data_IF_347855326457
#
_entry.id   IF_347855326457
#
_cell.length_a   1.000
_cell.length_b   1.000
_cell.length_c   1.000
_cell.angle_alpha   90.00
_cell.angle_beta   90.00
_cell.angle_gamma   90.00
#
_symmetry.space_group_name_H-M   'P 1'
#
loop_
_entity.id
_entity.type
_entity.pdbx_description
1 polymer ?
#
# COMPACT_ATOMS: atom_id res chain seq x y z
N UNK A 1 24.43 -13.28 8.82
CA UNK A 1 24.65 -11.99 7.68
C UNK A 1 23.08 -12.24 6.55
N UNK A 2 21.84 -10.94 7.48
CA UNK A 2 20.57 -11.02 7.00
C UNK A 2 20.26 -9.86 6.31
N UNK A 3 20.34 -10.08 4.97
CA UNK A 3 19.48 -8.75 3.91
C UNK A 3 18.11 -8.70 4.43
N UNK A 4 17.59 -7.51 4.27
CA UNK A 4 16.62 -7.39 4.32
C UNK A 4 15.71 -6.74 3.23
N UNK A 5 15.17 -7.42 2.04
CA UNK A 5 14.53 -6.98 1.12
C UNK A 5 12.91 -6.63 1.28
N UNK A 6 12.70 -5.57 2.15
CA UNK A 6 11.78 -4.58 1.97
C UNK A 6 11.82 -3.40 1.38
N UNK A 7 13.27 -2.94 1.24
CA UNK A 7 13.47 -2.11 -0.25
C UNK A 7 15.12 -2.58 0.13
N UNK A 8 15.83 -3.34 -1.01
CA UNK A 8 17.34 -3.92 -1.22
C UNK A 8 18.07 -2.70 -0.80
N UNK A 9 17.79 -1.33 -0.38
CA UNK A 9 18.77 -0.29 -0.45
C UNK A 9 19.09 0.41 0.97
N UNK A 10 19.29 -0.25 1.90
CA UNK A 10 19.69 -0.15 3.12
C UNK A 10 20.80 -0.99 3.79
N UNK A 11 21.77 -1.45 2.40
CA UNK A 11 22.41 -2.26 2.71
C UNK A 11 24.16 -1.94 2.02
N UNK A 12 24.87 -0.39 2.01
CA UNK A 12 25.55 -0.40 1.57
C UNK A 12 26.64 0.67 2.40
N UNK A 13 27.55 0.06 3.12
CA UNK A 13 28.59 0.21 3.82
C UNK A 13 29.64 -0.50 3.73
N UNK A 14 30.99 -0.77 3.28
CA UNK A 14 31.92 -2.01 2.59
C UNK A 14 32.50 -2.70 4.00
N UNK A 15 32.36 -3.81 4.04
CA UNK A 15 33.46 -4.29 4.75
C UNK A 15 33.32 -5.56 5.40
N UNK A 16 33.91 -7.14 4.66
CA UNK A 16 34.20 -8.12 5.16
C UNK A 16 33.34 -9.76 5.23
N UNK A 17 33.87 -10.59 4.87
CA UNK A 17 34.34 -11.74 4.33
C UNK A 17 33.70 -12.74 4.95
N UNK A 18 34.28 -13.65 4.08
CA UNK A 18 34.04 -15.16 4.68
C UNK A 18 33.17 -16.39 4.85
N UNK A 19 32.93 -17.33 4.27
CA UNK A 19 32.73 -19.10 4.74
C UNK A 19 31.17 -19.36 4.76
N UNK A 20 30.86 -20.11 3.99
CA UNK A 20 30.66 -21.74 3.95
C UNK A 20 30.14 -22.53 4.76
N UNK A 21 29.57 -23.72 5.44
CA UNK A 21 28.90 -24.38 4.31
C UNK A 21 27.56 -25.47 4.71
N UNK A 22 26.77 -26.25 3.96
CA UNK A 22 25.44 -26.46 4.09
C UNK A 22 25.30 -28.12 4.56
N UNK A 23 23.77 -28.17 4.69
CA UNK A 23 23.18 -29.26 4.61
C UNK A 23 23.37 -30.42 5.81
N UNK A 24 22.27 -32.05 5.96
CA UNK A 24 21.01 -32.22 5.21
C UNK A 24 19.94 -32.82 5.97
N UNK A 25 18.85 -33.20 5.28
CA UNK A 25 17.66 -33.68 5.65
C UNK A 25 17.81 -35.07 6.69
N UNK A 26 16.58 -34.96 7.23
CA UNK A 26 16.44 -36.27 7.51
C UNK A 26 14.56 -36.57 7.34
N UNK A 27 14.56 -38.01 6.85
CA UNK A 27 13.13 -38.71 6.58
C UNK A 27 12.17 -38.70 7.99
N UNK A 28 11.56 -39.19 7.75
CA UNK A 28 10.75 -40.46 8.39
C UNK A 28 9.30 -40.36 8.29
N UNK A 29 8.81 -41.40 6.92
CA UNK A 29 7.53 -42.37 7.38
C UNK A 29 5.86 -41.83 7.92
N UNK A 30 4.68 -42.12 6.71
CA UNK A 30 3.53 -42.11 6.77
C UNK A 30 2.93 -43.61 7.83
N UNK A 31 2.03 -43.87 8.08
CA UNK A 31 0.90 -43.90 7.63
C UNK A 31 -0.69 -43.86 8.31
N UNK A 32 -1.64 -43.13 7.47
CA UNK A 32 -3.22 -43.91 7.57
C UNK A 32 -4.09 -44.01 8.51
N UNK A 33 -5.05 -43.65 8.52
CA UNK A 33 -6.25 -43.74 9.16
C UNK A 33 -7.64 -43.06 8.83
N UNK A 34 -8.35 -43.68 7.59
CA UNK A 34 -9.73 -43.26 7.43
C UNK A 34 -10.94 -43.00 8.32
N UNK A 35 -11.47 -42.50 8.64
CA UNK A 35 -13.04 -41.73 9.08
C UNK A 35 -13.73 -41.18 8.79
N UNK A 36 -14.46 -41.89 7.72
CA UNK A 36 -16.01 -41.58 7.61
C UNK A 36 -17.01 -39.83 7.76
N UNK A 37 -17.46 -39.20 6.69
CA UNK A 37 -18.58 -38.33 6.65
C UNK A 37 -19.56 -38.89 6.98
N UNK A 38 -20.55 -38.35 7.57
CA UNK A 38 -22.15 -38.15 7.24
C UNK A 38 -22.70 -36.85 8.47
N UNK A 39 -23.18 -36.22 7.46
CA UNK A 39 -23.86 -34.88 7.71
C UNK A 39 -25.19 -34.77 8.40
N UNK A 40 -25.62 -34.37 9.22
CA UNK A 40 -27.37 -34.65 10.07
C UNK A 40 -27.25 -32.60 10.15
N UNK A 41 -28.47 -32.59 9.46
CA UNK A 41 -29.00 -31.56 9.33
C UNK A 41 -30.03 -31.43 10.52
N UNK A 42 -30.28 -29.83 11.41
CA UNK A 42 -31.17 -29.50 12.28
C UNK A 42 -30.45 -28.13 12.43
N UNK A 43 -31.56 -26.66 12.27
CA UNK A 43 -32.62 -26.36 12.57
C UNK A 43 -32.72 -25.09 12.51
N UNK A 44 -33.64 -24.30 12.28
CA UNK A 44 -34.10 -22.46 12.28
C UNK A 44 -34.15 -22.49 13.23
N UNK A 45 -33.79 -21.18 13.35
CA UNK A 45 -34.00 -20.18 14.85
C UNK A 45 -33.56 -18.81 14.23
N UNK A 46 -34.62 -18.17 14.00
CA UNK A 46 -34.59 -16.68 13.12
C UNK A 46 -34.41 -15.52 14.72
N UNK A 47 -33.55 -15.07 14.91
CA UNK A 47 -33.39 -13.97 15.81
C UNK A 47 -32.54 -13.02 15.54
N UNK A 48 -33.11 -12.02 14.94
CA UNK A 48 -32.14 -10.29 15.44
C UNK A 48 -30.64 -9.86 15.19
N UNK A 49 -30.22 -10.30 14.02
CA UNK A 49 -28.87 -9.44 13.36
C UNK A 49 -28.99 -8.48 12.81
N UNK A 50 -29.27 -7.37 13.32
CA UNK A 50 -28.97 -5.36 12.64
C UNK A 50 -28.39 -4.43 13.23
N UNK A 51 -27.82 -4.65 14.40
CA UNK A 51 -26.75 -3.56 15.67
C UNK A 51 -25.68 -3.97 15.68
N UNK A 52 -25.20 -4.97 16.20
CA UNK A 52 -23.62 -5.75 16.58
C UNK A 52 -22.46 -5.37 14.85
N UNK A 53 -23.16 -5.19 13.80
CA UNK A 53 -22.14 -5.24 12.69
C UNK A 53 -21.75 -4.04 12.77
N UNK A 54 -22.29 -2.88 12.48
CA UNK A 54 -22.13 -1.52 12.67
C UNK A 54 -21.11 -1.40 13.95
N UNK A 55 -20.91 -1.26 14.96
CA UNK A 55 -20.29 -1.19 15.95
C UNK A 55 -18.90 -2.10 16.37
N UNK A 56 -18.73 -2.86 15.29
CA UNK A 56 -17.62 -3.90 15.03
C UNK A 56 -17.23 -2.77 14.25
N UNK A 57 -17.60 -2.39 12.62
CA UNK A 57 -16.85 -1.67 11.86
C UNK A 57 -15.90 -0.20 12.78
N UNK A 58 -16.69 0.14 13.12
CA UNK A 58 -16.23 1.56 13.82
C UNK A 58 -15.01 1.30 14.69
N UNK A 59 -15.10 0.32 15.80
CA UNK A 59 -13.91 -0.08 16.12
C UNK A 59 -12.89 -0.67 15.21
N UNK A 60 -12.99 -1.21 14.60
CA UNK A 60 -11.73 -1.82 13.27
C UNK A 60 -11.11 -0.41 12.79
N UNK A 61 -12.33 0.48 12.01
CA UNK A 61 -11.39 1.30 11.53
C UNK A 61 -10.55 2.36 12.20
N UNK A 62 -11.15 2.21 13.86
CA UNK A 62 -10.79 3.09 14.90
C UNK A 62 -8.94 2.22 14.64
N UNK A 63 -9.07 1.20 14.49
CA UNK A 63 -7.23 0.55 14.85
C UNK A 63 -6.92 1.32 13.46
N UNK A 64 -7.17 1.08 12.32
CA UNK A 64 -6.60 1.40 11.16
C UNK A 64 -6.36 3.20 10.89
N UNK A 65 -7.43 3.67 11.81
CA UNK A 65 -6.71 5.76 11.94
C UNK A 65 -6.21 5.35 12.87
N UNK A 66 -5.64 4.58 13.49
CA UNK A 66 -4.68 5.18 15.06
C UNK A 66 -3.35 5.63 14.48
N UNK A 67 -2.97 4.62 13.54
CA UNK A 67 -1.46 5.18 13.22
C UNK A 67 -0.14 5.37 14.43
N UNK A 68 -0.51 3.80 15.24
CA UNK A 68 0.44 3.86 16.49
C UNK A 68 2.02 4.36 16.71
N UNK A 69 2.20 3.81 15.28
CA UNK A 69 3.95 3.44 15.32
C UNK A 69 4.79 4.94 14.83
N UNK A 70 3.66 5.60 14.21
CA UNK A 70 4.59 7.16 13.36
C UNK A 70 4.55 8.26 14.43
N UNK A 71 5.19 9.17 13.76
CA UNK A 71 4.96 10.49 14.63
C UNK A 71 3.58 11.16 14.10
N UNK A 72 3.72 12.67 15.43
CA UNK A 72 2.33 13.06 15.14
C UNK A 72 2.13 13.81 13.94
N UNK A 73 3.24 14.24 13.33
CA UNK A 73 3.01 14.73 11.86
C UNK A 73 2.51 13.80 10.85
N UNK A 74 3.43 12.58 10.90
CA UNK A 74 2.96 11.64 9.80
C UNK A 74 1.61 11.17 9.87
N UNK A 75 1.13 10.73 11.25
CA UNK A 75 -0.26 10.12 11.34
C UNK A 75 -1.20 11.21 11.30
N UNK A 76 -1.52 12.64 11.20
CA UNK A 76 -1.90 13.66 10.93
C UNK A 76 -2.09 13.69 9.19
N UNK A 77 -0.87 13.63 8.67
CA UNK A 77 -1.00 13.54 7.29
C UNK A 77 -1.90 12.31 6.82
N UNK A 78 -1.60 10.86 6.94
CA UNK A 78 -2.32 9.80 7.12
C UNK A 78 -3.74 9.74 6.84
N UNK A 79 -4.33 10.49 8.40
CA UNK A 79 -5.44 10.56 8.97
C UNK A 79 -6.21 11.78 7.91
N UNK A 80 -5.52 12.95 7.49
CA UNK A 80 -6.00 13.55 6.25
C UNK A 80 -6.62 13.18 5.09
N UNK A 81 -5.64 12.51 4.52
CA UNK A 81 -5.54 11.58 3.31
C UNK A 81 -6.14 11.03 3.17
N UNK A 82 -6.48 9.90 4.13
CA UNK A 82 -7.69 9.01 4.06
C UNK A 82 -8.97 9.51 3.93
N UNK A 83 -9.31 10.34 5.07
CA UNK A 83 -10.45 11.35 5.26
C UNK A 83 -10.89 12.20 4.55
N UNK A 84 -10.12 12.74 3.69
CA UNK A 84 -10.43 13.21 2.18
C UNK A 84 -10.94 12.46 1.27
N UNK A 85 -9.95 11.19 1.08
CA UNK A 85 -10.87 10.92 -0.13
C UNK A 85 -11.58 10.14 0.34
N UNK A 86 -12.08 9.24 1.44
CA UNK A 86 -13.44 8.31 1.78
C UNK A 86 -14.61 9.47 2.17
N UNK A 87 -13.91 10.62 2.47
CA UNK A 87 -15.54 11.40 2.12
C UNK A 87 -15.87 11.96 1.13
N UNK A 88 -14.86 12.61 0.29
CA UNK A 88 -14.82 12.72 -1.48
C UNK A 88 -15.68 11.57 -1.77
N UNK A 89 -15.98 10.43 -1.34
CA UNK A 89 -16.47 8.92 -2.06
C UNK A 89 -17.39 8.52 -1.51
N UNK A 90 -17.90 9.03 -0.27
CA UNK A 90 -18.51 8.66 1.22
C UNK A 90 -20.05 7.66 0.27
N UNK A 91 -20.57 8.09 -0.67
CA UNK A 91 -21.65 7.56 -1.60
C UNK A 91 -21.54 6.51 -3.20
N UNK A 92 -20.21 6.54 -2.69
CA UNK A 92 -20.07 5.57 -3.61
C UNK A 92 -19.01 4.17 -3.10
N UNK A 93 -18.00 4.25 -1.92
CA UNK A 93 -17.80 3.77 -0.94
C UNK A 93 -18.72 2.42 -0.17
N UNK A 94 -18.31 1.23 -0.69
CA UNK A 94 -18.89 0.13 0.98
C UNK A 94 -18.07 0.09 2.24
N UNK A 95 -18.77 -0.18 2.86
CA UNK A 95 -17.84 -0.21 4.21
C UNK A 95 -16.53 -1.44 4.02
N UNK A 96 -15.97 -1.39 4.89
CA UNK A 96 -14.98 -2.50 4.61
C UNK A 96 -14.92 -3.79 5.28
N UNK A 97 -15.31 -4.84 4.57
CA UNK A 97 -15.65 -6.30 4.87
C UNK A 97 -14.50 -7.38 5.23
N UNK A 98 -13.63 -6.73 5.37
CA UNK A 98 -12.54 -7.78 5.53
C UNK A 98 -12.65 -8.43 7.25
N UNK A 99 -12.16 -9.94 7.24
CA UNK A 99 -12.26 -10.48 8.03
C UNK A 99 -11.37 -9.74 9.17
N UNK A 100 -11.84 -9.72 10.71
CA UNK A 100 -10.69 -8.76 11.60
C UNK A 100 -9.19 -9.23 12.32
N UNK A 101 -9.14 -10.01 11.63
CA UNK A 101 -7.88 -10.92 11.71
C UNK A 101 -7.14 -10.93 10.51
N UNK A 102 -7.70 -10.28 9.82
CA UNK A 102 -6.64 -9.72 8.12
C UNK A 102 -7.40 -8.34 8.63
N UNK A 103 -8.10 -7.26 9.18
CA UNK A 103 -8.05 -6.36 9.38
C UNK A 103 -7.12 -5.41 10.37
N UNK A 104 -6.35 -6.47 11.44
CA UNK A 104 -5.40 -6.26 12.26
C UNK A 104 -4.77 -7.47 12.40
N UNK A 105 -3.46 -7.47 12.32
CA UNK A 105 -2.78 -8.65 12.39
C UNK A 105 -0.72 -8.40 12.98
N UNK A 106 -0.59 -9.35 13.45
CA UNK A 106 0.85 -9.32 13.91
C UNK A 106 0.97 -10.78 14.19
N UNK A 107 2.71 -10.34 13.70
CA UNK A 107 3.29 -11.58 14.07
C UNK A 107 3.48 -12.42 15.65
N UNK A 108 3.72 -13.56 15.71
CA UNK A 108 3.58 -14.65 16.52
C UNK A 108 4.53 -14.27 17.79
N UNK A 109 5.49 -13.82 17.49
CA UNK A 109 6.26 -12.97 18.44
C UNK A 109 6.14 -11.76 18.61
N UNK A 110 4.82 -11.26 18.51
CA UNK A 110 4.53 -9.63 18.48
C UNK A 110 5.60 -8.75 18.08
N UNK A 111 6.96 -8.65 17.77
CA UNK A 111 8.02 -8.06 16.82
C UNK A 111 7.23 -7.59 15.59
N UNK A 112 6.47 -8.01 14.89
CA UNK A 112 5.42 -7.25 13.74
C UNK A 112 4.29 -6.70 13.76
N UNK A 113 3.11 -6.10 13.30
CA UNK A 113 2.41 -5.66 14.10
C UNK A 113 1.40 -4.76 12.33
N UNK A 114 0.70 -5.10 12.05
CA UNK A 114 -0.27 -4.27 10.80
C UNK A 114 -1.40 -3.91 11.05
N UNK A 115 -2.06 -3.17 10.51
CA UNK A 115 -3.52 -2.77 9.79
C UNK A 115 -3.59 -2.80 8.60
N UNK A 116 -4.63 -3.33 8.19
CA UNK A 116 -4.99 -3.27 6.50
C UNK A 116 -6.47 -2.99 6.66
N UNK A 117 -7.15 -1.84 5.72
CA UNK A 117 -8.45 -1.32 5.59
C UNK A 117 -8.85 -0.97 4.12
N UNK A 118 -9.43 -2.23 3.72
CA UNK A 118 -9.59 -2.09 1.84
C UNK A 118 -11.55 -1.61 1.80
N UNK A 119 -11.47 -0.84 1.05
CA UNK A 119 -13.38 -0.50 0.96
C UNK A 119 -13.94 -0.05 -0.31
N UNK A 120 -14.16 -1.51 -1.08
CA UNK A 120 -14.89 -1.69 -2.38
C UNK A 120 -15.52 -0.57 -2.50
N UNK A 121 -15.81 -0.08 -3.98
CA UNK A 121 -16.33 0.91 -4.26
C UNK A 121 -17.82 -0.17 -4.59
N UNK A 122 -18.58 0.50 -5.56
CA UNK A 122 -20.13 0.51 -6.30
C UNK A 122 -20.20 -0.13 -7.65
N UNK A 123 -20.68 -0.78 -8.47
CA UNK A 123 -20.60 -0.97 -9.26
C UNK A 123 -20.17 -0.25 -10.24
N UNK A 124 -21.61 1.04 -10.00
CA UNK A 124 -21.71 1.81 -10.73
C UNK A 124 -20.40 3.86 -10.51
N UNK A 125 -19.42 2.86 -9.44
CA UNK A 125 -17.98 4.04 -9.46
C UNK A 125 -17.37 3.80 -10.74
N UNK A 126 -16.58 5.11 -10.54
CA UNK A 126 -15.23 4.52 -11.32
C UNK A 126 -13.99 4.23 -10.49
N UNK A 127 -14.41 4.16 -9.24
CA UNK A 127 -13.39 3.43 -7.98
C UNK A 127 -13.69 1.63 -8.18
N UNK A 128 -12.42 1.45 -8.02
CA UNK A 128 -12.89 -0.22 -8.02
C UNK A 128 -12.93 -0.53 -6.60
N UNK A 129 -11.31 0.00 -5.59
CA UNK A 129 -11.35 -0.18 -4.33
C UNK A 129 -10.20 1.30 -3.86
N UNK A 130 -10.56 1.61 -2.52
CA UNK A 130 -9.07 2.17 -1.75
C UNK A 130 -8.77 1.06 -0.83
N UNK A 131 -7.63 1.55 -0.60
CA UNK A 131 -6.41 0.46 -0.04
C UNK A 131 -5.91 0.99 1.08
N UNK A 132 -5.72 1.37 2.28
CA UNK A 132 -5.11 1.85 3.29
C UNK A 132 -4.41 0.96 4.17
N UNK A 133 -3.06 1.21 4.49
CA UNK A 133 -2.21 0.33 5.34
C UNK A 133 -1.40 1.01 6.20
N UNK A 134 -1.12 0.18 7.52
CA UNK A 134 0.27 0.52 7.80
C UNK A 134 0.81 -0.94 8.51
N UNK A 135 2.20 -1.05 8.64
CA UNK A 135 2.97 -1.83 8.84
C UNK A 135 4.26 -1.27 9.71
N UNK A 136 4.38 -2.06 11.05
CA UNK A 136 5.31 -2.06 11.87
C UNK A 136 6.15 -3.18 12.40
N UNK A 137 7.78 -3.18 12.48
CA UNK A 137 8.43 -4.56 12.43
C UNK A 137 9.18 -3.92 13.54
N UNK A 138 9.96 -4.56 14.32
CA UNK A 138 10.93 -4.19 14.92
C UNK A 138 12.00 -4.96 14.01
N UNK A 139 13.09 -4.19 13.91
CA UNK A 139 14.51 -4.72 13.69
C UNK A 139 15.50 -5.51 14.27
N UNK A 140 16.52 -6.27 13.62
CA UNK A 140 17.48 -6.99 14.48
C UNK A 140 18.18 -5.75 14.82
N UNK A 141 18.59 -4.83 14.52
CA UNK A 141 19.59 -3.40 14.33
C UNK A 141 18.97 -2.76 16.41
N UNK A 142 17.77 -3.12 16.33
CA UNK A 142 17.41 -2.34 17.34
C UNK A 142 16.43 -1.40 16.74
N UNK A 143 16.17 -1.12 15.50
CA UNK A 143 15.79 -0.32 15.20
C UNK A 143 14.51 -0.39 14.87
N UNK A 144 13.38 0.35 14.13
CA UNK A 144 11.70 -0.19 13.74
C UNK A 144 11.88 0.33 11.85
N UNK A 145 10.98 -0.69 11.31
CA UNK A 145 10.45 -0.35 9.84
C UNK A 145 9.02 0.35 10.10
N UNK A 146 8.65 1.12 10.16
CA UNK A 146 7.34 1.81 9.97
C UNK A 146 6.74 2.45 8.40
N UNK A 147 5.70 1.30 8.13
CA UNK A 147 5.17 1.96 6.87
C UNK A 147 3.82 2.46 6.81
N UNK A 148 3.61 3.88 6.40
CA UNK A 148 1.95 3.83 5.86
C UNK A 148 1.43 3.84 4.28
N UNK A 149 0.51 3.45 3.82
CA UNK A 149 0.38 3.82 2.80
C UNK A 149 -0.89 3.93 2.54
N UNK A 150 -1.39 4.84 1.57
CA UNK A 150 -2.71 4.75 0.89
C UNK A 150 -2.87 4.23 -0.88
N UNK A 151 -3.85 3.70 -1.37
CA UNK A 151 -3.63 3.89 -2.47
C UNK A 151 -5.06 3.78 -2.89
N UNK A 152 -5.48 4.10 -4.28
CA UNK A 152 -6.92 3.94 -4.73
C UNK A 152 -6.48 4.03 -6.49
N UNK A 153 -7.56 2.49 -7.04
CA UNK A 153 -7.81 1.91 -8.06
C UNK A 153 -9.11 2.40 -8.37
N UNK A 154 -8.97 2.57 -9.73
CA UNK A 154 -9.79 2.60 -10.56
C UNK A 154 -10.15 1.65 -11.36
N UNK A 155 -11.26 1.54 -12.26
CA UNK A 155 -11.41 0.17 -12.77
C UNK A 155 -11.42 0.50 -14.04
N UNK A 156 -11.73 -0.23 -15.09
CA UNK A 156 -12.26 0.06 -16.62
C UNK A 156 -12.31 0.87 -16.78
N UNK A 157 -13.62 1.48 -16.39
CA UNK A 157 -14.61 2.68 -16.97
C UNK A 157 -14.11 3.85 -17.70
N UNK A 158 -13.14 3.57 -16.60
CA UNK A 158 -12.19 4.78 -16.99
C UNK A 158 -10.58 4.29 -17.15
N UNK A 159 -9.65 5.92 -18.34
CA UNK A 159 -8.69 5.40 -18.38
C UNK A 159 -7.35 5.90 -17.43
N UNK A 160 -8.18 7.21 -16.89
CA UNK A 160 -7.57 8.08 -15.86
C UNK A 160 -6.42 7.25 -14.69
N UNK A 161 -5.59 7.74 -14.29
CA UNK A 161 -4.15 7.35 -13.33
C UNK A 161 -5.01 6.66 -12.17
N UNK A 162 -4.17 5.74 -11.03
CA UNK A 162 -4.48 5.49 -9.71
C UNK A 162 -3.66 6.54 -8.72
N UNK A 163 -4.42 6.80 -8.11
CA UNK A 163 -3.27 7.07 -6.86
C UNK A 163 -2.50 5.95 -5.93
N UNK A 164 -1.42 6.36 -5.47
CA UNK A 164 -0.24 6.08 -4.23
C UNK A 164 0.27 6.95 -3.79
N UNK A 165 0.06 6.76 -2.84
CA UNK A 165 1.00 7.73 -1.53
C UNK A 165 1.54 6.22 -0.49
N UNK A 166 2.96 6.44 0.04
CA UNK A 166 3.33 5.71 0.85
C UNK A 166 4.81 6.22 2.14
N UNK A 167 4.94 6.18 3.10
CA UNK A 167 6.10 6.86 3.66
C UNK A 167 6.38 5.47 4.39
N UNK A 168 7.80 4.80 4.17
CA UNK A 168 8.80 4.33 4.38
C UNK A 168 9.30 5.20 5.15
N UNK A 169 9.77 4.44 6.96
CA UNK A 169 10.87 4.76 7.81
C UNK A 169 11.54 3.51 7.82
N UNK A 170 12.76 3.90 8.34
CA UNK A 170 13.56 2.58 8.87
C UNK A 170 14.28 3.03 10.22
N UNK A 171 14.13 4.55 10.11
CA UNK A 171 14.73 5.35 11.79
C UNK A 171 13.78 6.57 11.68
N UNK A 172 14.34 7.18 12.92
CA UNK A 172 13.31 8.41 12.91
C UNK A 172 14.14 9.84 12.56
N UNK A 173 14.87 9.23 11.81
CA UNK A 173 15.85 10.38 10.87
C UNK A 173 16.20 10.09 9.30
N UNK A 174 15.87 8.77 9.36
CA UNK A 174 15.39 8.50 7.39
C UNK A 174 14.27 8.44 7.14
N UNK A 175 13.66 8.96 6.28
CA UNK A 175 12.17 8.30 5.60
C UNK A 175 12.59 7.98 4.20
N UNK A 176 11.88 7.32 3.23
CA UNK A 176 11.58 7.39 1.99
C UNK A 176 10.08 7.36 1.47
N UNK A 177 9.87 8.75 0.56
CA UNK A 177 8.30 8.86 0.45
C UNK A 177 8.11 8.24 -1.56
N UNK A 178 6.96 7.60 -1.68
CA UNK A 178 6.54 7.83 -2.61
C UNK A 178 4.97 7.94 -2.69
N UNK A 179 4.90 9.22 -3.88
CA UNK A 179 3.94 9.81 -4.03
C UNK A 179 3.40 9.95 -5.62
N UNK A 180 2.85 9.24 -6.08
CA UNK A 180 2.42 9.02 -7.61
C UNK A 180 1.05 9.22 -8.41
N UNK A 181 0.65 9.43 -9.54
CA UNK A 181 -0.60 8.75 -10.16
C UNK A 181 -0.39 7.46 -11.29
N UNK A 182 -0.18 6.51 -10.59
CA UNK A 182 0.53 5.91 -11.71
C UNK A 182 -0.10 5.19 -13.01
N UNK A 183 0.37 5.59 -14.23
CA UNK A 183 -0.34 5.82 -15.28
C UNK A 183 -1.39 3.83 -15.79
N UNK A 184 -1.90 3.93 -16.09
CA UNK A 184 -3.09 2.87 -16.62
C UNK A 184 -2.76 2.75 -18.42
N UNK A 185 -2.25 3.66 -19.09
CA UNK A 185 -1.47 3.29 -20.48
C UNK A 185 -0.34 3.31 -20.61
N UNK A 186 0.15 2.76 -21.55
CA UNK A 186 1.51 2.93 -22.16
C UNK A 186 1.93 4.58 -22.71
N UNK A 187 2.57 5.61 -22.18
CA UNK A 187 3.06 7.14 -22.12
C UNK A 187 3.18 7.33 -23.41
N UNK A 188 4.10 5.93 -24.18
CA UNK A 188 4.95 6.23 -25.40
C UNK A 188 3.90 6.16 -26.58
N UNK A 189 3.27 4.77 -26.12
CA UNK A 189 1.69 4.55 -27.29
C UNK A 189 0.57 5.49 -26.73
N UNK A 190 0.30 6.59 -26.08
CA UNK A 190 -0.85 7.24 -25.65
C UNK A 190 -0.59 8.62 -25.11
N UNK A 191 0.64 9.52 -26.06
CA UNK A 191 0.94 10.70 -25.55
C UNK A 191 -0.17 11.74 -25.30
N UNK A 192 -1.61 11.63 -25.68
CA UNK A 192 -2.61 12.05 -25.15
C UNK A 192 -2.39 12.21 -23.63
N UNK A 193 -2.53 10.78 -23.43
CA UNK A 193 -2.70 10.68 -21.44
C UNK A 193 -1.50 11.32 -21.05
N UNK A 194 -0.76 11.09 -21.74
CA UNK A 194 0.85 11.98 -20.59
C UNK A 194 0.80 13.37 -20.50
N UNK A 195 0.04 13.71 -21.86
CA UNK A 195 -0.55 15.67 -21.63
C UNK A 195 -1.16 15.72 -20.60
N UNK A 196 -2.20 15.12 -20.86
CA UNK A 196 -3.72 15.10 -20.03
C UNK A 196 -3.53 15.13 -18.91
N UNK A 197 -3.02 14.08 -17.77
CA UNK A 197 -3.14 13.67 -17.18
C UNK A 197 -1.41 14.21 -16.16
N UNK A 198 -0.22 14.60 -16.88
CA UNK A 198 0.78 14.83 -16.11
C UNK A 198 1.27 16.11 -16.48
N UNK A 199 1.51 16.63 -17.88
CA UNK A 199 1.82 17.56 -18.24
C UNK A 199 0.56 19.03 -17.90
N UNK A 200 -0.09 19.34 -17.97
CA UNK A 200 -1.45 19.85 -18.03
C UNK A 200 -1.64 19.90 -16.26
N UNK A 201 -1.64 19.05 -15.82
CA UNK A 201 -1.98 19.03 -14.17
C UNK A 201 -0.67 19.78 -13.74
N UNK A 202 0.64 19.82 -13.97
CA UNK A 202 1.73 20.51 -13.51
C UNK A 202 2.04 20.00 -12.24
N UNK A 203 1.85 18.24 -12.73
CA UNK A 203 2.59 17.65 -11.63
C UNK A 203 3.64 17.69 -10.87
N UNK A 204 4.57 17.67 -11.79
CA UNK A 204 5.68 17.72 -11.87
C UNK A 204 6.45 18.87 -10.88
N UNK A 205 5.75 20.07 -11.03
CA UNK A 205 5.80 20.77 -9.71
C UNK A 205 6.02 20.86 -8.09
N UNK A 206 5.27 19.83 -7.95
CA UNK A 206 5.48 19.55 -6.57
C UNK A 206 6.73 18.57 -5.94
N UNK A 207 7.33 17.99 -7.09
CA UNK A 207 8.41 17.20 -7.43
C UNK A 207 9.29 18.34 -6.86
N UNK A 208 9.43 18.87 -8.31
CA UNK A 208 10.52 20.62 -8.51
C UNK A 208 10.31 21.03 -6.71
N UNK A 209 9.57 21.28 -6.51
CA UNK A 209 8.79 21.86 -4.61
C UNK A 209 10.17 21.33 -3.41
N UNK A 210 9.70 19.91 -3.71
CA UNK A 210 10.41 18.89 -2.93
C UNK A 210 12.06 18.83 -3.15
N UNK A 211 12.38 19.06 -4.25
CA UNK A 211 13.97 18.83 -4.85
C UNK A 211 14.60 19.97 -3.90
N UNK A 212 13.72 21.55 -3.14
CA UNK A 212 14.31 22.60 -2.59
C UNK A 212 14.87 22.16 -1.61
N UNK A 213 14.39 21.17 -1.25
CA UNK A 213 14.31 21.29 0.59
C UNK A 213 15.47 20.15 0.47
N UNK A 214 16.67 20.90 1.36
CA UNK A 214 18.25 20.42 1.23
C UNK A 214 18.50 19.39 2.02
N UNK A 215 17.34 18.56 2.38
CA UNK A 215 17.37 17.09 2.97
C UNK A 215 16.69 16.12 2.00
N UNK A 216 16.62 16.56 1.22
CA UNK A 216 15.39 15.73 0.00
C UNK A 216 16.70 15.09 -0.60
N UNK A 217 16.61 14.24 -1.29
CA UNK A 217 17.27 13.24 -2.46
C UNK A 217 16.66 12.26 -3.07
N UNK A 218 16.71 12.21 -4.54
CA UNK A 218 16.33 10.94 -5.22
C UNK A 218 16.11 10.14 -4.57
N UNK A 219 15.17 9.02 -4.38
CA UNK A 219 14.82 7.86 -4.05
C UNK A 219 14.88 6.82 -5.52
N UNK A 220 15.83 5.65 -5.60
CA UNK A 220 15.71 4.32 -7.00
C UNK A 220 15.44 3.26 -6.23
N UNK A 221 14.21 3.17 -6.62
CA UNK A 221 13.70 1.76 -6.18
C UNK A 221 14.64 0.45 -6.57
N UNK A 222 15.02 -0.56 -6.01
CA UNK A 222 16.09 -1.53 -6.36
C UNK A 222 15.36 -2.18 -7.50
N UNK A 223 13.55 -2.42 -7.42
CA UNK A 223 12.70 -3.26 -8.03
C UNK A 223 12.64 -2.22 -10.03
N UNK A 224 13.51 -2.87 -10.86
CA UNK A 224 13.58 -2.01 -11.93
C UNK A 224 11.46 -2.20 -12.33
N UNK A 225 10.91 -2.85 -12.13
CA UNK A 225 9.68 -3.04 -12.19
C UNK A 225 8.84 -1.92 -11.46
N UNK A 226 9.23 -1.65 -10.26
CA UNK A 226 8.47 -0.12 -9.62
C UNK A 226 9.14 0.79 -10.77
N UNK A 227 10.24 1.31 -10.80
CA UNK A 227 10.47 2.60 -12.08
C UNK A 227 9.61 2.51 -13.21
N UNK A 228 9.58 1.22 -13.66
CA UNK A 228 8.52 1.30 -15.17
C UNK A 228 7.02 1.62 -14.98
N UNK A 229 6.43 0.83 -14.03
CA UNK A 229 5.10 1.27 -13.48
C UNK A 229 5.07 2.78 -13.16
N UNK A 230 5.71 3.22 -12.61
CA UNK A 230 5.52 4.79 -12.28
C UNK A 230 5.16 5.93 -12.89
N UNK A 231 4.62 6.96 -12.88
CA UNK A 231 4.65 7.79 -14.03
C UNK A 231 5.81 8.81 -13.74
N UNK A 232 5.76 9.95 -15.08
CA UNK A 232 7.31 10.60 -15.47
C UNK A 232 7.43 11.97 -14.09
N UNK A 233 6.59 11.77 -13.47
CA UNK A 233 6.42 12.86 -12.38
C UNK A 233 6.08 12.49 -11.02
N UNK A 234 6.22 11.15 -10.62
CA UNK A 234 6.36 10.35 -9.49
C UNK A 234 7.43 10.89 -8.46
N UNK A 235 7.06 11.24 -7.08
CA UNK A 235 7.72 11.92 -6.03
C UNK A 235 8.06 10.92 -5.21
N UNK A 236 9.67 10.22 -5.76
CA UNK A 236 10.25 9.28 -5.17
C UNK A 236 11.59 10.03 -4.73
N UNK A 237 11.31 10.04 -3.10
CA UNK A 237 12.47 10.88 -2.53
C UNK A 237 13.13 9.89 -1.46
N UNK A 238 13.98 10.27 -0.53
CA UNK A 238 14.58 9.77 0.14
C UNK A 238 15.06 11.23 1.12
N UNK A 239 14.15 11.23 2.30
CA UNK A 239 14.78 12.56 3.30
C UNK A 239 15.82 11.97 4.30
N UNK A 240 16.88 12.84 4.66
CA UNK A 240 18.04 12.57 5.65
C UNK A 240 18.09 13.81 6.53
N UNK A 241 17.51 13.38 7.76
CA UNK A 241 17.50 14.44 9.00
C UNK A 241 18.63 13.95 10.04
N UNK A 242 20.01 13.56 9.74
CA UNK A 242 20.83 13.16 10.75
C UNK A 242 21.67 13.96 11.49
N UNK A 243 21.70 15.71 10.56
CA UNK A 243 21.69 16.74 11.76
C UNK A 243 20.83 17.38 12.11
N UNK A 244 19.63 17.11 11.53
CA UNK A 244 18.39 18.10 12.17
C UNK A 244 18.17 17.17 13.06
N UNK A 245 18.22 16.35 13.41
CA UNK A 245 17.37 15.13 14.15
C UNK A 245 15.75 14.81 14.00
N UNK A 246 15.38 14.23 14.72
CA UNK A 246 13.44 14.14 14.55
C UNK A 246 12.74 14.95 14.49
N UNK A 247 13.22 16.72 14.84
CA UNK A 247 12.16 17.43 15.06
C UNK A 247 12.34 18.39 13.55
N UNK A 248 13.52 18.14 12.86
CA UNK A 248 13.30 18.65 11.19
C UNK A 248 12.76 17.78 10.71
N UNK A 249 12.65 16.38 10.67
CA UNK A 249 12.17 14.96 10.37
C UNK A 249 10.39 16.02 10.37
N UNK A 250 9.93 15.95 11.52
CA UNK A 250 8.39 16.31 12.33
C UNK A 250 8.37 17.74 11.00
N UNK A 251 9.16 18.66 11.00
CA UNK A 251 9.39 19.86 10.46
C UNK A 251 8.93 19.68 8.76
N UNK A 252 9.47 18.70 7.68
CA UNK A 252 9.65 18.38 6.79
C UNK A 252 8.10 17.84 6.59
N UNK A 253 7.88 16.99 7.22
CA UNK A 253 6.07 16.44 6.99
C UNK A 253 5.39 17.21 6.90
N UNK A 254 5.27 18.18 8.05
CA UNK A 254 4.52 18.78 8.20
C UNK A 254 3.88 20.13 7.40
N UNK A 255 5.51 20.67 6.75
CA UNK A 255 5.45 22.04 6.08
C UNK A 255 5.91 21.47 4.66
N UNK A 256 6.23 20.24 4.54
CA UNK A 256 6.52 20.06 3.12
C UNK A 256 5.56 19.05 2.37
N UNK A 257 5.50 17.99 2.93
CA UNK A 257 5.10 16.81 2.24
C UNK A 257 3.34 16.80 2.65
N UNK A 258 2.90 17.76 3.84
CA UNK A 258 2.04 17.56 3.94
C UNK A 258 0.71 18.40 2.78
N UNK A 259 1.59 19.54 2.67
CA UNK A 259 0.17 20.73 1.54
C UNK A 259 0.91 19.95 0.29
N UNK A 260 2.10 18.99 -0.08
CA UNK A 260 2.10 18.52 -1.81
C UNK A 260 1.47 17.34 -1.50
N UNK A 261 1.43 16.70 -0.45
CA UNK A 261 0.37 14.98 -0.89
C UNK A 261 -1.04 15.65 -1.27
N UNK A 262 -1.80 16.53 -0.35
CA UNK A 262 -3.07 17.08 -0.40
C UNK A 262 -3.27 17.82 -1.45
N UNK A 263 -2.39 18.20 -2.26
CA UNK A 263 -2.39 18.97 -4.03
C UNK A 263 -2.34 17.60 -4.84
N UNK A 264 -1.49 16.77 -4.75
CA UNK A 264 -1.77 15.79 -5.68
C UNK A 264 -2.75 14.52 -5.63
N UNK A 265 -2.92 14.81 -4.36
CA UNK A 265 -5.12 13.84 -3.58
C UNK A 265 -5.60 14.99 -4.57
N UNK A 266 -5.63 16.40 -4.05
CA UNK A 266 -6.47 17.10 -5.27
C UNK A 266 -6.68 16.97 -6.37
N UNK A 267 -5.60 16.96 -7.16
CA UNK A 267 -5.22 16.54 -8.25
C UNK A 267 -6.27 15.68 -8.88
N UNK A 268 -5.82 13.99 -8.38
CA UNK A 268 -6.01 12.94 -8.67
C UNK A 268 -8.09 12.93 -8.48
N UNK A 269 -8.27 13.61 -7.47
CA UNK A 269 -9.92 13.56 -6.65
C UNK A 269 -10.43 13.95 -8.11
N UNK A 270 -10.48 15.16 -8.35
CA UNK A 270 -10.91 16.48 -9.58
C UNK A 270 -10.39 15.92 -10.60
N UNK A 271 -9.32 15.83 -11.24
CA UNK A 271 -9.00 15.39 -12.81
C UNK A 271 -9.20 14.00 -13.26
N UNK A 272 -8.91 12.80 -12.41
CA UNK A 272 -8.84 11.79 -12.93
C UNK A 272 -9.94 10.75 -11.97
N UNK A 273 -10.31 10.74 -11.00
CA UNK A 273 -11.43 9.48 -10.01
C UNK A 273 -12.77 10.54 -10.53
N UNK A 274 -13.02 12.05 -10.45
CA UNK A 274 -14.14 12.43 -10.57
C UNK A 274 -14.04 12.88 -11.97
N UNK A 275 -13.22 12.77 -12.76
CA UNK A 275 -13.47 13.30 -14.49
C UNK A 275 -14.35 12.25 -15.16
N UNK A 276 -15.68 12.58 -15.31
CA UNK A 276 -16.28 11.77 -16.83
C UNK A 276 -15.30 11.46 -17.66
N UNK A 277 -14.74 10.45 -18.34
CA UNK A 277 -14.16 9.73 -19.31
C UNK A 277 -14.95 8.99 -20.18
N UNK A 278 -15.03 8.41 -21.05
CA UNK A 278 -15.67 7.54 -22.06
C UNK A 278 -14.19 6.92 -22.99
N UNK A 279 -14.22 5.32 -21.62
CA UNK A 279 -13.56 4.49 -22.85
C UNK A 279 -13.99 3.86 -23.29
N UNK A 280 -13.74 3.22 -24.70
CA UNK A 280 -14.04 2.63 -25.96
C UNK A 280 -13.49 1.25 -25.32
N UNK A 281 -14.55 0.12 -25.72
CA UNK A 281 -14.34 -1.42 -25.50
C UNK A 281 -12.87 -2.26 -25.17
N UNK A 282 -12.30 -1.94 -26.68
CA UNK A 282 -10.93 -1.88 -27.33
C UNK A 282 -9.69 -1.44 -26.21
N UNK A 283 -10.15 -0.26 -25.54
CA UNK A 283 -9.22 0.46 -24.23
C UNK A 283 -9.50 -0.25 -22.91
N UNK A 284 -11.39 -0.36 -22.69
CA UNK A 284 -11.14 -1.62 -21.05
C UNK A 284 -10.96 -2.28 -21.27
N UNK A 285 -10.59 -3.57 -22.57
CA UNK A 285 -9.99 -4.71 -22.75
C UNK A 285 -8.34 -4.48 -22.16
N UNK A 286 -7.72 -3.62 -22.81
CA UNK A 286 -6.19 -3.38 -22.96
C UNK A 286 -6.47 -2.92 -21.27
N UNK A 287 -6.84 -2.01 -20.52
CA UNK A 287 -6.74 -1.62 -19.26
C UNK A 287 -6.77 -2.35 -18.66
N UNK A 288 -7.83 -3.78 -18.24
CA UNK A 288 -7.93 -4.80 -17.29
C UNK A 288 -7.16 -5.69 -17.42
N UNK A 289 -6.44 -5.84 -18.46
CA UNK A 289 -5.02 -6.74 -18.74
C UNK A 289 -4.34 -6.34 -18.17
N UNK A 290 -3.71 -4.75 -18.42
CA UNK A 290 -2.40 -4.19 -17.73
C UNK A 290 -2.87 -3.98 -16.41
N UNK A 291 -4.34 -3.68 -15.93
CA UNK A 291 -4.01 -3.70 -14.31
C UNK A 291 -3.84 -5.16 -13.30
N UNK A 292 -4.97 -6.13 -14.27
CA UNK A 292 -4.24 -6.80 -13.76
C UNK A 292 -3.19 -8.28 -13.39
N UNK A 293 -2.04 -7.54 -14.75
CA UNK A 293 -0.69 -7.58 -14.41
C UNK A 293 -0.05 -7.20 -13.70
N UNK A 294 -0.11 -4.95 -13.46
CA UNK A 294 0.52 -4.35 -12.08
C UNK A 294 -0.11 -5.07 -11.01
N UNK A 295 -1.04 -5.45 -10.85
CA UNK A 295 -1.61 -5.54 -9.36
C UNK A 295 -0.87 -7.34 -8.81
N UNK A 296 -0.97 -8.13 -10.01
CA UNK A 296 -0.40 -9.51 -9.66
C UNK A 296 1.25 -9.58 -9.04
N UNK A 297 1.99 -8.62 -10.19
CA UNK A 297 3.34 -8.38 -9.91
C UNK A 297 3.79 -7.29 -8.82
N UNK A 298 3.03 -6.22 -8.26
CA UNK A 298 3.02 -5.38 -6.88
C UNK A 298 3.04 -6.62 -6.36
N UNK A 299 1.60 -7.50 -6.00
CA UNK A 299 1.67 -8.59 -4.63
C UNK A 299 3.11 -9.18 -4.66
N UNK A 300 3.60 -10.22 -5.87
CA UNK A 300 4.67 -10.59 -5.77
C UNK A 300 5.89 -10.51 -5.47
N UNK A 301 6.12 -8.94 -5.96
CA UNK A 301 6.92 -8.06 -5.63
C UNK A 301 7.62 -7.60 -3.97
N UNK A 302 6.22 -7.18 -3.76
CA UNK A 302 6.26 -6.37 -2.85
C UNK A 302 5.65 -6.96 -1.37
N UNK A 303 4.68 -7.61 -1.30
CA UNK A 303 4.05 -8.35 -0.43
C UNK A 303 4.51 -10.25 -0.21
N UNK A 304 4.72 -10.22 -1.46
CA UNK A 304 4.86 -11.96 -1.46
C UNK A 304 6.30 -12.43 -0.66
N UNK A 305 7.28 -11.36 -1.39
CA UNK A 305 8.61 -11.33 -0.31
C UNK A 305 9.13 -11.38 0.78
N UNK A 306 8.26 -10.20 1.27
CA UNK A 306 8.21 -9.60 2.80
C UNK A 306 7.26 -10.27 3.61
N UNK A 307 6.28 -10.42 3.72
CA UNK A 307 5.25 -10.90 4.43
C UNK A 307 5.27 -11.46 5.16
N UNK A 308 5.50 -13.03 4.56
CA UNK A 308 6.38 -14.08 5.30
C UNK A 308 7.47 -14.19 6.32
N UNK A 309 8.33 -12.76 5.97
CA UNK A 309 9.70 -12.93 6.69
C UNK A 309 9.17 -12.24 8.26
N UNK A 310 8.36 -10.56 7.57
CA UNK A 310 7.93 -10.54 8.87
C UNK A 310 6.62 -11.02 9.68
N UNK A 311 5.46 -11.36 9.24
CA UNK A 311 4.64 -12.12 9.98
C UNK A 311 4.21 -13.51 9.94
N UNK A 312 5.03 -14.36 9.74
CA UNK A 312 4.81 -15.65 9.23
C UNK A 312 4.36 -16.05 7.75
N UNK A 313 4.65 -17.30 7.75
CA UNK A 313 3.48 -17.66 6.53
C UNK A 313 2.02 -18.08 6.59
N UNK A 314 1.72 -18.28 8.06
CA UNK A 314 0.17 -18.82 8.08
C UNK A 314 -0.43 -17.31 8.22
N UNK A 315 0.32 -16.00 8.66
CA UNK A 315 -0.57 -14.67 8.98
C UNK A 315 -0.17 -13.95 7.08
N UNK A 316 0.81 -14.42 6.70
CA UNK A 316 0.62 -14.17 5.48
C UNK A 316 0.06 -14.32 4.51
N UNK A 317 -0.24 -15.82 4.42
CA UNK A 317 -0.98 -16.63 3.45
C UNK A 317 -2.50 -15.79 3.58
N UNK A 318 -2.97 -15.81 4.55
CA UNK A 318 -4.25 -15.16 4.80
C UNK A 318 -4.51 -13.99 4.23
N UNK A 319 -3.70 -13.29 4.90
CA UNK A 319 -3.77 -11.75 4.02
C UNK A 319 -3.89 -11.35 2.98
N UNK A 320 -2.47 -12.32 2.37
CA UNK A 320 -2.56 -12.21 0.69
C UNK A 320 -3.59 -12.83 0.35
N UNK A 321 -4.49 -14.07 0.40
CA UNK A 321 -5.01 -14.40 -0.45
C UNK A 321 -6.70 -13.47 0.04
N UNK A 322 -6.22 -12.73 1.17
CA UNK A 322 -7.52 -11.36 0.94
C UNK A 322 -7.56 -10.38 0.36
N UNK A 323 -6.67 -10.12 0.05
CA UNK A 323 -5.79 -9.04 -0.81
C UNK A 323 -6.28 -8.96 -2.51
N UNK A 324 -5.81 -10.57 -2.43
CA UNK A 324 -5.71 -11.26 -3.83
C UNK A 324 -7.64 -11.21 -4.47
N UNK A 325 -8.54 -11.34 -3.46
CA UNK A 325 -10.02 -11.11 -3.85
C UNK A 325 -10.14 -9.73 -4.69
N UNK A 326 -9.44 -8.65 -4.36
CA UNK A 326 -10.09 -7.34 -4.31
C UNK A 326 -8.90 -7.28 -6.13
N UNK A 327 -7.89 -7.59 -5.79
CA UNK A 327 -6.55 -7.50 -7.16
C UNK A 327 -7.19 -8.32 -8.19
N UNK A 328 -7.80 -9.09 -8.07
CA UNK A 328 -8.74 -9.76 -9.29
C UNK A 328 -9.47 -9.12 -10.05
N UNK A 329 -8.53 -8.22 -10.97
CA UNK A 329 -9.59 -7.77 -12.65
C UNK A 329 -10.29 -8.77 -13.29
#
# INVERSE_FOLDING_TARGET
>A
MMEVMICENFRYSPLSILSSSPSPRCHLSVPSSSLRIKPSSSSSSSSSVSCSLMENQETQRSKFMDFPFVSSAQKNLMVDLVSTLENRFHSQLLPCTLPSDVQYYQSQTATAQASLHIRPAHNDSQIDFVLGSWVHSELPTGGSLDITSLSAYLNSSTDAPNFVFEMIRSSPTMLVLILDLPPRKDLVLWPDDLKTFYEDTQLDKHRQALDRVPEVQPYFSSSLYIRTVSSPTAIMVRILTENGGVERMEEIIRDHLDPISKQVLGIWLDHCACAKRQVGEAERAYLKKRDGLIRNKTIEIDLGSSFPRLFGPEVANRVLDAIKEYFTV
#
